data_IF_709112885094
#
_entry.id   IF_709112885094
#
_cell.length_a   1.000
_cell.length_b   1.000
_cell.length_c   1.000
_cell.angle_alpha   90.00
_cell.angle_beta   90.00
_cell.angle_gamma   90.00
#
_symmetry.space_group_name_H-M   'P 1'
#
loop_
_entity.id
_entity.type
_entity.pdbx_description
1 polymer ?
#
# COMPACT_ATOMS: atom_id res chain seq x y z
N UNK A 1 61.47 21.57 -21.05
CA UNK A 1 61.52 20.31 -19.99
C UNK A 1 60.14 19.45 -19.49
N UNK A 2 59.84 18.08 -20.24
CA UNK A 2 59.27 17.46 -19.55
C UNK A 2 57.51 17.39 -18.95
N UNK A 3 56.47 17.19 -19.28
CA UNK A 3 55.38 17.28 -18.53
C UNK A 3 54.83 16.26 -17.46
N UNK A 4 53.91 16.73 -16.66
CA UNK A 4 53.18 15.40 -15.90
C UNK A 4 51.25 16.06 -16.02
N UNK A 5 50.85 16.03 -16.73
CA UNK A 5 49.27 15.37 -16.67
C UNK A 5 49.02 14.10 -15.51
N UNK A 6 48.28 14.90 -14.62
CA UNK A 6 47.41 13.64 -13.49
C UNK A 6 46.06 13.44 -14.40
N UNK A 7 45.73 12.55 -15.21
CA UNK A 7 43.96 12.13 -15.65
C UNK A 7 44.26 11.06 -14.17
N UNK A 8 43.64 12.20 -12.98
CA UNK A 8 42.55 10.99 -12.34
C UNK A 8 41.32 10.23 -12.86
N UNK A 9 41.31 9.14 -13.26
CA UNK A 9 40.76 8.06 -13.85
C UNK A 9 39.81 7.89 -12.07
N UNK A 10 38.44 8.72 -12.52
CA UNK A 10 37.25 8.21 -11.55
C UNK A 10 36.65 6.77 -11.43
N UNK A 11 36.97 6.33 -10.67
CA UNK A 11 36.25 4.85 -11.08
C UNK A 11 34.70 5.26 -10.52
N UNK A 12 33.70 5.33 -11.39
CA UNK A 12 32.63 5.14 -10.82
C UNK A 12 32.04 3.94 -10.26
N UNK A 13 32.07 3.12 -9.13
CA UNK A 13 31.70 1.80 -8.60
C UNK A 13 30.46 2.20 -8.94
N UNK A 14 29.72 1.62 -10.10
CA UNK A 14 28.12 1.13 -9.86
C UNK A 14 27.79 -0.16 -8.87
N UNK A 15 27.47 0.22 -7.89
CA UNK A 15 27.07 -0.64 -7.38
C UNK A 15 25.56 -1.38 -7.71
N UNK A 16 25.37 -2.60 -7.92
CA UNK A 16 24.35 -3.39 -7.98
C UNK A 16 22.89 -2.88 -7.23
N UNK A 17 22.19 -2.21 -7.53
CA UNK A 17 20.60 -1.75 -7.14
C UNK A 17 20.10 -3.40 -7.07
N UNK A 18 20.12 -3.95 -5.78
CA UNK A 18 19.49 -5.12 -5.64
C UNK A 18 17.69 -4.29 -5.43
N UNK A 19 17.45 -4.89 -6.77
CA UNK A 19 15.84 -4.65 -7.29
C UNK A 19 14.97 -5.92 -5.92
N UNK A 20 14.27 -5.59 -5.19
CA UNK A 20 13.58 -6.05 -4.68
C UNK A 20 12.58 -5.96 -5.19
N UNK A 21 11.79 -6.74 -5.69
CA UNK A 21 11.01 -6.84 -6.50
C UNK A 21 9.42 -5.70 -5.95
N UNK A 22 9.87 -4.77 -6.09
CA UNK A 22 8.70 -3.89 -5.91
C UNK A 22 7.06 -3.92 -5.84
N UNK A 23 6.43 -4.19 -4.96
CA UNK A 23 4.74 -4.52 -5.46
C UNK A 23 4.65 -4.24 -6.54
N UNK A 24 3.64 -4.83 -7.34
CA UNK A 24 3.27 -4.45 -8.94
C UNK A 24 2.57 -2.88 -8.78
N UNK A 25 1.71 -2.58 -7.63
CA UNK A 25 0.73 -1.76 -7.80
C UNK A 25 1.24 -0.11 -6.72
N UNK A 26 2.90 -0.22 -6.31
CA UNK A 26 3.23 0.66 -4.93
C UNK A 26 4.03 1.97 -5.90
N UNK A 27 4.53 1.54 -7.13
CA UNK A 27 4.90 2.61 -7.94
C UNK A 27 4.01 3.15 -8.58
N UNK A 28 3.15 2.84 -8.79
CA UNK A 28 1.63 3.68 -9.69
C UNK A 28 1.60 4.67 -8.55
N UNK A 29 1.24 4.30 -7.17
CA UNK A 29 0.57 5.09 -6.12
C UNK A 29 1.95 6.02 -5.64
N UNK A 30 2.60 5.55 -6.02
CA UNK A 30 4.09 6.54 -5.67
C UNK A 30 4.07 7.58 -6.22
N UNK A 31 3.98 7.64 -7.23
CA UNK A 31 3.61 8.31 -8.53
C UNK A 31 2.78 9.75 -8.28
N UNK A 32 1.72 8.79 -8.03
CA UNK A 32 0.60 10.08 -7.53
C UNK A 32 0.14 10.67 -6.49
N UNK A 33 0.82 10.32 -5.03
CA UNK A 33 1.43 10.71 -3.72
C UNK A 33 2.32 11.62 -4.09
N UNK A 34 3.41 11.41 -4.62
CA UNK A 34 4.20 13.10 -4.95
C UNK A 34 3.39 13.93 -6.05
N UNK A 35 2.30 13.89 -6.62
CA UNK A 35 1.40 14.66 -7.31
C UNK A 35 0.46 14.83 -6.48
N UNK A 36 -0.50 14.73 -5.22
CA UNK A 36 -1.11 15.45 -3.97
C UNK A 36 -0.32 15.35 -2.76
N UNK A 37 0.63 15.41 -2.21
CA UNK A 37 1.48 15.57 -1.48
C UNK A 37 3.63 16.17 -2.05
N UNK A 38 3.34 17.12 -1.90
CA UNK A 38 5.04 17.08 -2.06
C UNK A 38 5.66 16.96 -1.10
N UNK A 39 5.33 16.62 -0.13
CA UNK A 39 5.63 16.30 1.14
C UNK A 39 5.96 14.73 1.24
N UNK A 40 5.76 13.99 0.07
CA UNK A 40 5.97 12.70 0.17
C UNK A 40 7.14 11.60 0.42
N UNK A 41 7.10 10.98 1.46
CA UNK A 41 8.71 10.69 1.78
C UNK A 41 8.31 8.80 2.03
N UNK A 42 7.05 8.49 1.34
CA UNK A 42 7.34 6.96 0.86
C UNK A 42 5.92 6.46 1.81
N UNK A 43 6.19 5.23 1.54
CA UNK A 43 5.01 4.52 2.18
C UNK A 43 5.64 4.00 3.45
N UNK A 44 4.60 3.66 4.68
CA UNK A 44 4.88 3.14 5.85
C UNK A 44 3.79 2.01 6.15
N UNK A 45 3.96 0.97 6.46
CA UNK A 45 3.36 -0.18 6.90
C UNK A 45 2.86 -0.12 8.49
N UNK A 46 3.35 0.70 9.48
CA UNK A 46 2.52 1.44 10.40
C UNK A 46 1.13 2.07 10.11
N UNK A 47 1.53 3.01 9.37
CA UNK A 47 0.36 4.22 9.07
C UNK A 47 -0.80 2.99 8.18
N UNK A 48 -0.41 2.36 7.25
CA UNK A 48 -0.97 1.33 6.72
C UNK A 48 -1.77 0.41 7.68
N UNK A 49 -1.18 0.12 8.50
CA UNK A 49 -2.10 -0.92 10.08
C UNK A 49 -3.03 0.05 10.47
N UNK A 50 -2.46 1.47 11.09
CA UNK A 50 -2.90 2.52 11.94
C UNK A 50 -4.79 2.87 11.12
N UNK A 51 -4.26 2.94 9.45
CA UNK A 51 -5.51 3.14 8.73
C UNK A 51 -6.49 1.97 9.06
N UNK A 52 -5.94 0.43 8.84
CA UNK A 52 -6.94 -0.60 8.78
C UNK A 52 -7.32 -0.97 10.34
N UNK A 53 -7.26 -0.58 11.46
CA UNK A 53 -7.81 -0.25 12.86
C UNK A 53 -8.36 0.70 12.87
N UNK A 54 -8.48 2.25 12.34
CA UNK A 54 -9.12 3.02 12.68
C UNK A 54 -10.77 2.57 12.86
N UNK A 55 -11.19 3.67 13.88
CA UNK A 55 -12.76 3.63 13.42
C UNK A 55 -13.24 4.72 13.29
N UNK A 56 -14.49 5.06 12.82
CA UNK A 56 -15.06 5.70 12.08
C UNK A 56 -16.54 5.79 12.10
N UNK A 57 -17.38 6.37 12.55
CA UNK A 57 -18.44 6.84 13.29
C UNK A 57 -19.42 7.15 11.81
N UNK A 58 -20.43 5.91 10.83
CA UNK A 58 -21.38 6.24 10.03
C UNK A 58 -22.58 6.02 10.10
N UNK A 59 -23.60 6.63 9.56
CA UNK A 59 -24.60 6.57 9.70
C UNK A 59 -25.09 6.20 11.30
N UNK A 60 -24.54 6.46 12.65
CA UNK A 60 -25.11 5.97 13.77
C UNK A 60 -24.28 4.89 14.09
N UNK A 61 -23.15 4.53 13.32
CA UNK A 61 -22.55 3.03 13.28
C UNK A 61 -21.14 3.61 13.57
N UNK A 62 -20.01 2.49 14.63
CA UNK A 62 -18.66 2.64 14.35
C UNK A 62 -18.26 1.79 12.99
N UNK A 63 -17.93 2.22 12.31
CA UNK A 63 -16.88 1.45 11.02
C UNK A 63 -15.69 1.47 11.02
N UNK A 64 -15.08 0.56 10.15
CA UNK A 64 -13.57 -0.14 10.49
C UNK A 64 -13.38 -1.32 9.00
N UNK A 65 -12.26 -1.07 8.67
CA UNK A 65 -11.90 -1.87 8.11
C UNK A 65 -12.09 -3.39 8.57
N UNK A 66 -11.79 -3.61 9.75
CA UNK A 66 -12.29 -4.98 10.62
C UNK A 66 -13.38 -5.42 10.55
N UNK A 67 -14.39 -4.05 9.95
CA UNK A 67 -16.12 -4.46 10.48
C UNK A 67 -16.24 -5.34 9.02
N UNK A 68 -15.30 -5.33 7.82
CA UNK A 68 -15.80 -6.80 6.82
C UNK A 68 -14.63 -7.56 7.17
N UNK A 69 -13.09 -7.54 6.82
CA UNK A 69 -12.02 -8.20 6.76
C UNK A 69 -11.32 -8.44 8.29
N UNK A 70 -12.01 -8.58 9.27
CA UNK A 70 -11.49 -9.29 10.99
C UNK A 70 -10.36 -8.46 11.11
N UNK A 71 -10.27 -8.65 12.14
CA UNK A 71 -8.83 -7.90 12.79
C UNK A 71 -7.56 -8.69 12.14
N UNK A 72 -7.53 -10.03 12.31
CA UNK A 72 -6.24 -10.82 10.95
C UNK A 72 -6.93 -11.09 9.74
N UNK A 73 -5.85 -10.41 8.70
CA UNK A 73 -6.56 -9.93 7.71
C UNK A 73 -5.99 -11.74 6.52
N UNK A 74 -5.72 -12.25 7.40
CA UNK A 74 -5.15 -13.89 6.97
C UNK A 74 -6.63 -14.74 6.94
N UNK A 75 -8.01 -14.07 7.56
CA UNK A 75 -8.78 -14.37 8.14
C UNK A 75 -10.28 -14.51 7.45
N UNK A 76 -11.03 -15.47 6.83
CA UNK A 76 -12.29 -14.86 6.12
C UNK A 76 -12.71 -14.33 6.55
N UNK A 77 -13.27 -13.24 6.01
CA UNK A 77 -14.33 -12.06 6.45
C UNK A 77 -15.52 -12.07 5.78
N UNK A 78 -16.15 -11.07 6.66
CA UNK A 78 -17.57 -11.56 5.98
C UNK A 78 -18.42 -9.62 5.84
N UNK A 79 -19.27 -9.62 4.85
CA UNK A 79 -19.68 -8.29 4.17
C UNK A 79 -21.20 -8.28 5.51
N UNK A 80 -21.44 -7.11 6.00
CA UNK A 80 -22.75 -7.12 6.87
C UNK A 80 -23.74 -7.82 6.40
N UNK A 81 -23.93 -7.99 5.18
CA UNK A 81 -25.18 -8.90 4.47
C UNK A 81 -24.72 -10.74 4.53
N UNK A 82 -23.91 -10.63 5.77
CA UNK A 82 -23.22 -12.16 6.19
C UNK A 82 -22.73 -12.77 4.56
N UNK A 83 -22.30 -12.27 3.64
CA UNK A 83 -21.59 -13.17 2.44
C UNK A 83 -19.90 -13.01 2.50
N UNK A 84 -18.90 -13.94 2.38
CA UNK A 84 -17.64 -14.29 2.02
C UNK A 84 -17.17 -13.33 1.67
N UNK A 85 -15.85 -12.51 2.19
CA UNK A 85 -15.18 -12.10 1.83
C UNK A 85 -13.83 -12.87 1.80
N UNK A 86 -13.05 -12.68 0.47
CA UNK A 86 -11.57 -13.82 0.96
C UNK A 86 -10.68 -13.14 1.85
N UNK A 87 -9.52 -13.27 2.16
CA UNK A 87 -8.58 -13.26 3.07
C UNK A 87 -8.20 -12.25 2.16
N UNK A 88 -7.16 -10.66 2.91
CA UNK A 88 -6.88 -9.74 2.49
C UNK A 88 -5.35 -10.10 2.09
N UNK A 89 -4.70 -10.85 3.03
CA UNK A 89 -3.17 -11.13 2.78
C UNK A 89 -2.79 -11.83 1.81
N UNK A 90 -1.68 -11.82 0.77
CA UNK A 90 -1.32 -12.21 -0.02
C UNK A 90 -0.94 -13.67 0.50
N UNK A 91 -0.38 -13.56 1.98
CA UNK A 91 0.10 -14.77 2.39
C UNK A 91 -1.03 -16.24 2.84
N UNK A 92 -2.53 -15.52 2.59
CA UNK A 92 -3.54 -16.58 2.46
C UNK A 92 -4.29 -16.46 1.06
N UNK A 93 -4.25 -15.70 1.02
CA UNK A 93 -4.84 -15.29 -0.98
C UNK A 93 -4.11 -14.55 -1.85
N UNK A 94 -2.77 -15.30 -2.54
CA UNK A 94 -2.08 -15.09 -3.60
C UNK A 94 -2.76 -13.87 -4.91
N UNK A 95 -4.14 -14.13 -5.16
CA UNK A 95 -4.64 -13.19 -5.88
C UNK A 95 -4.71 -11.49 -5.71
N UNK A 96 -4.32 -11.82 -3.92
CA UNK A 96 -4.55 -10.08 -4.22
C UNK A 96 -3.80 -9.67 -4.29
N UNK A 97 -4.30 -8.25 -5.04
CA UNK A 97 -3.13 -6.99 -5.80
C UNK A 97 -2.57 -7.06 -6.75
N UNK A 98 -3.33 -8.91 -7.51
CA UNK A 98 -2.71 -9.00 -9.08
C UNK A 98 -3.64 -8.35 -9.94
N UNK A 99 -4.66 -7.26 -9.52
CA UNK A 99 -5.37 -6.91 -10.96
C UNK A 99 -5.84 -5.24 -10.08
N UNK A 100 -5.16 -4.59 -10.87
CA UNK A 100 -5.08 -2.84 -11.00
C UNK A 100 -6.58 -2.26 -10.82
N UNK A 101 -7.29 -2.97 -11.93
CA UNK A 101 -8.71 -2.25 -11.83
C UNK A 101 -9.78 -2.65 -10.83
N UNK A 102 -9.26 -4.25 -10.57
CA UNK A 102 -10.26 -4.86 -9.31
C UNK A 102 -9.70 -4.29 -7.91
N UNK A 103 -8.24 -3.96 -7.49
CA UNK A 103 -7.89 -3.03 -6.36
C UNK A 103 -8.92 -1.62 -6.39
N UNK A 104 -8.46 -0.68 -7.81
CA UNK A 104 -9.00 0.77 -8.04
C UNK A 104 -10.37 0.71 -7.18
N UNK A 105 -11.43 -0.05 -8.00
CA UNK A 105 -12.91 -0.69 -7.86
C UNK A 105 -13.33 -0.64 -6.16
N UNK A 106 -12.21 -1.61 -5.81
CA UNK A 106 -12.56 -2.06 -4.43
C UNK A 106 -12.14 -0.94 -2.93
N UNK A 107 -11.29 -0.31 -3.43
CA UNK A 107 -10.44 1.20 -2.60
C UNK A 107 -11.44 1.84 -2.94
N UNK A 108 -12.23 2.26 -3.97
CA UNK A 108 -12.92 3.55 -3.75
C UNK A 108 -14.30 3.52 -2.90
N UNK A 109 -14.79 2.12 -3.20
CA UNK A 109 -15.46 1.54 -2.07
C UNK A 109 -15.72 1.40 -0.50
N UNK A 110 -14.55 0.56 -0.10
CA UNK A 110 -14.25 0.31 0.77
C UNK A 110 -14.07 1.92 1.57
N UNK A 111 -13.09 2.96 1.16
CA UNK A 111 -13.18 4.00 1.38
C UNK A 111 -14.09 4.96 1.93
N UNK A 112 -14.91 4.78 0.82
CA UNK A 112 -15.77 5.62 0.97
C UNK A 112 -17.14 5.20 2.04
N UNK A 113 -17.37 3.59 2.08
CA UNK A 113 -18.10 2.47 3.53
C UNK A 113 -17.31 3.19 4.31
N UNK A 114 -15.99 3.03 4.99
CA UNK A 114 -15.24 3.22 6.17
C UNK A 114 -15.33 4.88 6.19
N UNK A 115 -14.65 5.45 5.51
CA UNK A 115 -14.08 6.85 5.62
C UNK A 115 -15.38 8.31 5.24
N UNK A 116 -15.92 8.09 4.40
CA UNK A 116 -16.80 8.85 3.55
C UNK A 116 -16.37 9.86 2.18
N UNK A 117 -14.92 9.13 2.30
CA UNK A 117 -14.22 9.89 1.14
C UNK A 117 -13.23 8.73 0.28
N UNK A 118 -12.80 8.67 -0.90
CA UNK A 118 -11.77 8.32 -1.64
C UNK A 118 -10.06 8.12 -0.12
N UNK A 119 -9.59 7.46 -0.26
CA UNK A 119 -8.60 7.26 0.53
C UNK A 119 -7.30 8.08 -0.65
N UNK A 120 -6.38 8.44 0.14
CA UNK A 120 -5.15 9.09 -1.10
C UNK A 120 -4.33 8.20 -1.59
N UNK A 121 -3.66 8.28 -2.51
CA UNK A 121 -2.51 7.80 -2.96
C UNK A 121 -1.73 7.07 -1.40
N UNK A 122 -0.94 7.74 -0.73
CA UNK A 122 -0.57 7.33 0.05
C UNK A 122 -1.26 6.27 1.59
N UNK A 123 -2.38 6.53 1.57
CA UNK A 123 -2.70 5.60 2.35
C UNK A 123 -3.14 4.32 1.60
N UNK A 124 -3.20 4.17 0.00
CA UNK A 124 -3.23 3.35 -0.30
C UNK A 124 -2.35 2.57 -0.51
N UNK A 125 -1.10 2.77 -1.00
CA UNK A 125 0.10 2.65 -0.81
C UNK A 125 0.93 2.02 0.87
N UNK A 126 0.31 2.85 1.50
CA UNK A 126 0.57 2.29 3.14
C UNK A 126 0.13 1.01 3.41
N UNK A 127 -1.56 1.04 3.36
CA UNK A 127 -2.25 -0.20 3.12
C UNK A 127 -1.80 -1.50 2.74
N UNK A 128 -1.04 -1.33 1.63
CA UNK A 128 -0.72 -2.13 0.79
C UNK A 128 0.63 -3.24 1.65
N UNK A 129 1.34 -1.87 1.65
CA UNK A 129 2.64 -2.24 2.04
C UNK A 129 2.47 -2.91 3.78
N UNK A 130 1.47 -2.66 4.27
CA UNK A 130 1.26 -3.51 5.54
C UNK A 130 0.39 -4.72 5.21
N UNK A 131 -0.51 -5.24 4.58
CA UNK A 131 -0.70 -5.90 4.69
C UNK A 131 -0.06 -6.76 3.54
N UNK A 132 0.64 -6.67 2.72
CA UNK A 132 1.69 -7.31 2.32
C UNK A 132 2.94 -7.79 3.13
N UNK A 133 3.01 -7.02 4.01
CA UNK A 133 4.13 -7.70 5.12
C UNK A 133 3.72 -8.79 5.70
N UNK A 134 2.81 -9.04 5.93
CA UNK A 134 1.94 -10.82 6.87
C UNK A 134 2.02 -11.53 6.07
N UNK A 135 2.53 -12.34 6.78
CA UNK A 135 3.08 -13.95 6.49
C UNK A 135 2.08 -14.75 7.55
#
# INVERSE_FOLDING_TARGET
MKARWIILLSCCLSLPALAETEHPLLAGYAAQARQENPDFAGFSAERGKALYFAEEQRNGKTMSCTTCHTADPRQVGKTPAHRKVEPLAPAANPERFTNLKKVEKWFRRNCDDVYARECTAQEKGDFISWIDSIK
#
